data_IF_365232301622
#
_entry.id   IF_365232301622
#
_cell.length_a   1.000
_cell.length_b   1.000
_cell.length_c   1.000
_cell.angle_alpha   90.00
_cell.angle_beta   90.00
_cell.angle_gamma   90.00
#
_symmetry.space_group_name_H-M   'P 1'
#
loop_
_entity.id
_entity.type
_entity.pdbx_description
1 polymer ?
#
# COMPACT_ATOMS: atom_id res chain seq x y z
N UNK A 1 41.40 12.08 -12.11
CA UNK A 1 40.42 11.91 -11.34
C UNK A 1 39.62 11.39 -12.80
N UNK A 2 39.06 10.33 -12.90
CA UNK A 2 38.34 9.64 -13.90
C UNK A 2 37.16 8.99 -13.58
N UNK A 3 36.44 10.10 -13.94
CA UNK A 3 34.95 9.60 -14.05
C UNK A 3 34.66 8.59 -14.96
N UNK A 4 35.41 7.59 -14.98
CA UNK A 4 35.01 6.17 -16.15
C UNK A 4 34.46 5.27 -14.79
N UNK A 5 32.67 5.41 -15.76
CA UNK A 5 31.62 4.71 -15.29
C UNK A 5 32.24 3.37 -14.85
N UNK A 6 31.67 3.37 -13.63
CA UNK A 6 31.75 2.00 -12.11
C UNK A 6 30.46 1.42 -13.21
N UNK A 7 30.88 0.66 -14.05
CA UNK A 7 29.72 0.02 -14.51
C UNK A 7 29.60 -1.62 -13.55
N UNK A 8 28.50 -1.37 -13.15
CA UNK A 8 28.24 -2.40 -11.58
C UNK A 8 28.92 -4.04 -11.81
N UNK A 9 29.92 -4.51 -11.64
CA UNK A 9 30.69 -5.99 -11.84
C UNK A 9 29.50 -7.00 -11.16
N UNK A 10 28.70 -7.00 -11.43
CA UNK A 10 27.59 -7.99 -11.10
C UNK A 10 26.03 -8.40 -12.07
N UNK A 11 26.44 -7.60 -13.48
CA UNK A 11 25.18 -7.95 -14.02
C UNK A 11 25.74 -9.12 -15.27
N UNK A 12 26.38 -10.01 -15.12
CA UNK A 12 26.73 -10.78 -15.93
C UNK A 12 26.40 -12.09 -15.32
N UNK A 13 25.84 -13.71 -15.59
CA UNK A 13 25.83 -14.71 -15.23
C UNK A 13 27.11 -15.53 -16.18
N UNK A 14 28.13 -15.85 -15.59
CA UNK A 14 29.20 -16.66 -16.67
C UNK A 14 28.38 -17.50 -17.79
N UNK A 15 27.39 -17.65 -17.62
CA UNK A 15 26.93 -19.07 -18.29
C UNK A 15 25.54 -18.47 -18.65
N UNK A 16 24.72 -18.16 -19.77
CA UNK A 16 23.54 -18.29 -20.30
C UNK A 16 22.07 -18.50 -19.98
N UNK A 17 22.14 -18.34 -18.48
CA UNK A 17 20.93 -17.95 -17.80
C UNK A 17 20.55 -16.50 -17.45
N UNK A 18 19.40 -16.20 -17.94
CA UNK A 18 18.79 -15.15 -17.75
C UNK A 18 18.78 -14.89 -16.41
N UNK A 19 19.13 -13.07 -15.91
CA UNK A 19 19.04 -12.42 -15.07
C UNK A 19 17.87 -12.38 -13.91
N UNK A 20 18.13 -13.16 -12.91
CA UNK A 20 17.40 -13.21 -11.69
C UNK A 20 16.28 -11.62 -11.78
N UNK A 21 14.83 -11.92 -11.19
CA UNK A 21 13.70 -11.17 -11.44
C UNK A 21 13.91 -10.23 -10.68
N UNK A 22 15.01 -10.30 -9.76
CA UNK A 22 15.65 -9.00 -8.87
C UNK A 22 16.74 -8.59 -8.85
N UNK A 23 17.47 -8.84 -9.88
CA UNK A 23 18.59 -8.52 -10.23
C UNK A 23 18.52 -7.22 -11.34
N UNK A 24 18.32 -6.53 -11.07
CA UNK A 24 19.67 -5.17 -11.12
C UNK A 24 19.86 -4.37 -12.94
N UNK A 25 18.88 -4.63 -13.42
CA UNK A 25 18.82 -4.18 -14.84
C UNK A 25 17.70 -3.00 -15.42
N UNK A 26 17.11 -2.69 -14.54
CA UNK A 26 15.97 -1.78 -14.60
C UNK A 26 15.90 -0.31 -13.74
N UNK A 27 17.13 0.26 -13.40
CA UNK A 27 17.46 1.03 -12.05
C UNK A 27 18.23 2.15 -12.72
N UNK A 28 18.23 2.10 -14.08
CA UNK A 28 19.39 3.54 -14.53
C UNK A 28 18.60 4.58 -14.92
N UNK A 29 17.40 4.77 -14.28
CA UNK A 29 16.91 6.21 -14.58
C UNK A 29 16.96 7.27 -13.28
N UNK A 30 17.40 6.09 -11.60
CA UNK A 30 17.38 7.19 -10.82
C UNK A 30 18.38 6.20 -10.31
N UNK A 31 19.50 7.36 -10.04
CA UNK A 31 20.58 7.35 -9.31
C UNK A 31 20.71 6.56 -7.70
N UNK A 32 21.74 5.72 -7.56
CA UNK A 32 21.17 5.16 -6.08
C UNK A 32 21.35 5.60 -4.79
N UNK A 33 22.10 6.69 -4.76
CA UNK A 33 21.96 7.82 -4.04
C UNK A 33 20.71 8.24 -3.73
N UNK A 34 20.15 8.99 -4.93
CA UNK A 34 18.64 9.22 -4.60
C UNK A 34 17.36 8.49 -4.07
N UNK A 35 17.78 7.14 -4.55
CA UNK A 35 16.99 5.99 -3.95
C UNK A 35 17.20 5.46 -2.56
N UNK A 36 18.43 5.60 -2.43
CA UNK A 36 18.51 5.78 -0.76
C UNK A 36 17.83 6.83 0.38
N UNK A 37 18.07 8.42 -0.51
CA UNK A 37 17.48 9.22 0.39
C UNK A 37 15.49 8.80 -0.03
N UNK A 38 15.25 8.73 -1.08
CA UNK A 38 14.04 8.53 -0.83
C UNK A 38 13.20 7.34 -0.41
N UNK A 39 13.97 6.17 -0.45
CA UNK A 39 13.02 5.27 0.83
C UNK A 39 13.33 5.40 1.94
N UNK A 40 14.50 6.36 2.68
CA UNK A 40 14.36 6.89 3.84
C UNK A 40 13.59 7.83 4.67
N UNK A 41 13.09 8.83 3.31
CA UNK A 41 12.53 9.82 3.76
C UNK A 41 10.87 9.03 3.69
N UNK A 42 10.54 7.98 3.16
CA UNK A 42 9.56 7.55 2.94
C UNK A 42 9.35 6.32 4.09
N UNK A 43 10.39 5.94 4.79
CA UNK A 43 10.51 4.71 6.01
C UNK A 43 10.58 5.52 7.18
N UNK A 44 11.45 6.78 7.22
CA UNK A 44 10.91 8.17 8.36
C UNK A 44 9.40 8.69 8.73
N UNK A 45 8.90 9.07 7.10
CA UNK A 45 7.54 9.04 7.27
C UNK A 45 6.79 8.41 7.89
N UNK A 46 6.66 7.07 7.39
CA UNK A 46 5.65 6.29 7.80
C UNK A 46 6.03 5.52 9.24
N UNK A 47 6.81 5.64 9.73
CA UNK A 47 7.21 5.67 11.24
C UNK A 47 6.65 6.41 11.84
N UNK A 48 6.64 8.04 11.24
CA UNK A 48 6.05 8.95 12.29
C UNK A 48 4.99 8.77 12.18
N UNK A 49 4.36 8.66 11.28
CA UNK A 49 2.88 8.37 10.90
C UNK A 49 2.36 7.51 11.77
N UNK A 50 2.89 6.21 11.59
CA UNK A 50 2.82 5.24 12.30
C UNK A 50 2.54 4.90 13.81
N UNK A 51 3.44 6.15 14.88
CA UNK A 51 3.26 6.67 15.90
C UNK A 51 1.45 7.23 16.36
N UNK A 52 1.63 8.30 14.99
CA UNK A 52 0.02 9.05 15.11
C UNK A 52 -1.34 8.51 15.10
N UNK A 53 -1.18 7.55 14.15
CA UNK A 53 -2.21 6.18 13.66
C UNK A 53 -2.25 5.68 15.03
N UNK A 54 -1.08 5.01 15.53
CA UNK A 54 -1.67 4.21 17.05
C UNK A 54 -2.06 5.22 18.41
N UNK A 55 -1.54 6.41 18.34
CA UNK A 55 -2.17 7.79 19.36
C UNK A 55 -3.13 7.50 18.78
N UNK A 56 -3.97 7.58 17.27
CA UNK A 56 -5.09 8.05 17.16
C UNK A 56 -6.27 6.75 17.49
N UNK A 57 -5.70 5.90 17.50
CA UNK A 57 -6.48 4.05 17.59
C UNK A 57 -6.80 3.77 18.52
N UNK A 58 -5.77 4.31 20.19
CA UNK A 58 -5.71 3.98 20.88
C UNK A 58 -6.36 4.72 22.15
N UNK A 59 -5.91 6.43 21.81
CA UNK A 59 -6.68 7.00 22.59
C UNK A 59 -7.73 8.08 22.35
N UNK A 60 -7.32 8.82 20.89
CA UNK A 60 -8.54 9.37 20.47
C UNK A 60 -9.97 8.79 19.70
N UNK A 61 -9.75 7.72 19.66
CA UNK A 61 -10.58 6.79 19.10
C UNK A 61 -11.71 6.50 20.26
N UNK A 62 -12.59 6.99 20.13
CA UNK A 62 -13.47 6.30 21.12
C UNK A 62 -14.41 5.30 21.04
N UNK A 63 -13.87 4.03 21.55
CA UNK A 63 -14.76 3.11 21.34
C UNK A 63 -14.87 2.67 22.52
N UNK A 64 -16.29 1.56 22.76
CA UNK A 64 -16.70 0.43 23.73
C UNK A 64 -16.37 -0.69 23.51
N UNK A 65 -15.15 -1.20 22.61
CA UNK A 65 -14.04 -2.04 22.94
C UNK A 65 -13.25 -2.45 23.00
N UNK A 66 -12.45 -3.43 23.43
CA UNK A 66 -10.90 -3.26 23.64
C UNK A 66 -9.85 -3.19 22.54
N UNK A 67 -8.60 -2.02 23.00
CA UNK A 67 -7.83 -1.49 21.80
C UNK A 67 -7.65 -2.54 21.17
N UNK A 68 -7.32 -4.30 22.05
CA UNK A 68 -6.67 -5.26 21.33
C UNK A 68 -6.97 -5.69 20.03
N UNK A 69 -8.91 -4.97 19.32
CA UNK A 69 -9.07 -4.79 17.81
C UNK A 69 -8.48 -4.87 17.47
N UNK A 70 -7.29 -3.53 17.31
CA UNK A 70 -6.92 -2.39 16.74
C UNK A 70 -5.55 -3.91 15.88
N UNK A 71 -4.97 -4.95 16.20
CA UNK A 71 -4.35 -5.98 15.83
C UNK A 71 -5.48 -6.50 14.67
N UNK A 72 -6.38 -6.90 14.36
CA UNK A 72 -7.56 -7.39 13.52
C UNK A 72 -7.78 -6.98 12.25
N UNK A 73 -7.64 -5.28 12.52
CA UNK A 73 -8.48 -4.53 11.55
C UNK A 73 -7.33 -4.65 10.07
N UNK A 74 -8.06 -4.40 8.94
CA UNK A 74 -7.10 -4.88 7.69
C UNK A 74 -6.22 -3.56 7.39
N UNK A 75 -6.61 -2.25 8.03
CA UNK A 75 -5.73 -0.74 7.41
C UNK A 75 -4.74 -0.51 8.68
N UNK A 76 -4.62 -1.61 9.45
CA UNK A 76 -3.33 -1.76 10.53
C UNK A 76 -2.61 -3.01 10.37
N UNK A 77 -3.34 -4.00 9.87
CA UNK A 77 -2.22 -4.70 8.97
C UNK A 77 -1.69 -4.69 7.69
N UNK A 78 -2.41 -3.82 6.58
CA UNK A 78 -2.01 -3.30 5.27
C UNK A 78 -1.04 -1.79 5.73
N UNK A 79 -1.06 -1.59 6.51
CA UNK A 79 -0.16 -0.47 7.16
C UNK A 79 1.54 -0.85 7.69
N UNK A 80 1.03 -1.68 8.83
CA UNK A 80 2.26 -2.65 9.11
C UNK A 80 2.99 -3.09 8.29
N UNK A 81 2.53 -3.76 6.84
CA UNK A 81 2.84 -4.54 6.01
C UNK A 81 3.28 -3.93 5.07
N UNK A 82 2.83 -2.30 4.65
CA UNK A 82 3.89 -1.84 3.75
C UNK A 82 4.92 -1.02 4.37
N UNK A 83 4.69 -0.49 6.18
CA UNK A 83 6.22 -0.12 6.80
C UNK A 83 6.88 -1.64 7.14
N UNK A 84 6.43 -2.53 6.86
CA UNK A 84 7.64 -3.65 6.64
C UNK A 84 8.52 -3.51 5.72
N UNK A 85 7.82 -3.98 4.56
CA UNK A 85 8.08 -3.74 2.88
C UNK A 85 9.11 -2.34 2.74
N UNK A 86 9.18 -1.54 3.67
CA UNK A 86 9.56 -0.23 3.07
C UNK A 86 10.95 -0.18 3.80
N UNK A 87 11.06 -0.92 5.27
CA UNK A 87 11.72 -0.98 5.95
C UNK A 87 12.81 -2.31 5.71
N UNK A 88 12.61 -2.92 5.10
CA UNK A 88 13.59 -4.62 3.92
C UNK A 88 14.00 -3.37 2.92
N UNK A 89 13.04 -2.64 1.97
CA UNK A 89 13.85 -2.67 1.23
C UNK A 89 14.91 -1.34 0.67
N UNK A 90 14.49 -0.30 2.32
CA UNK A 90 15.46 0.68 3.09
C UNK A 90 16.73 -0.15 3.47
N UNK A 91 16.72 -1.15 4.26
CA UNK A 91 18.00 -1.98 4.59
C UNK A 91 19.00 -2.89 3.33
N UNK A 92 18.10 -3.28 2.28
CA UNK A 92 18.82 -3.38 1.27
C UNK A 92 19.23 -2.05 0.54
N UNK A 93 19.11 -1.18 -0.01
CA UNK A 93 19.59 0.11 -0.44
C UNK A 93 20.45 0.40 0.20
N UNK A 94 20.63 0.82 1.50
CA UNK A 94 21.30 1.07 2.34
C UNK A 94 22.93 0.46 2.70
N UNK A 95 22.47 -0.68 2.82
CA UNK A 95 23.76 -2.35 2.55
C UNK A 95 24.11 -2.21 1.22
N UNK A 96 23.32 -1.94 0.13
CA UNK A 96 24.04 -1.88 -0.89
C UNK A 96 25.13 -0.33 -1.34
N UNK A 97 24.40 0.59 -0.73
CA UNK A 97 25.22 1.47 -1.63
C UNK A 97 26.68 1.69 -0.74
N UNK A 98 26.62 1.78 1.29
CA UNK A 98 27.62 1.62 2.04
C UNK A 98 28.29 0.63 2.16
N UNK A 99 27.70 -0.72 2.24
CA UNK A 99 28.55 -2.05 2.02
C UNK A 99 28.60 -2.86 0.85
N UNK A 100 29.05 -2.73 -0.45
CA UNK A 100 28.69 -3.18 -1.55
C UNK A 100 29.54 -4.64 -1.86
N UNK A 101 30.47 -4.54 -0.61
CA UNK A 101 31.20 -6.09 -0.47
C UNK A 101 31.44 -6.81 1.11
N UNK A 102 29.99 -7.37 1.48
CA UNK A 102 29.68 -7.91 2.65
C UNK A 102 30.95 -8.92 2.61
N UNK A 103 30.82 -10.03 1.32
CA UNK A 103 31.54 -11.21 1.74
C UNK A 103 32.78 -10.91 1.70
N UNK A 104 33.55 -9.86 1.69
CA UNK A 104 35.03 -9.84 2.63
C UNK A 104 35.26 -9.34 3.57
N UNK A 105 34.09 -9.13 4.58
CA UNK A 105 33.93 -9.40 5.89
C UNK A 105 33.81 -10.58 6.10
N UNK A 106 34.60 -11.69 6.75
CA UNK A 106 34.77 -12.80 6.86
C UNK A 106 34.23 -13.05 8.64
N UNK A 107 33.95 -12.21 9.25
CA UNK A 107 33.30 -12.68 10.73
C UNK A 107 33.52 -11.58 11.50
N UNK A 108 32.40 -12.03 12.63
CA UNK A 108 31.98 -10.45 13.78
C UNK A 108 30.08 -10.65 13.64
N UNK A 109 29.89 -10.15 14.63
CA UNK A 109 28.15 -9.68 14.96
C UNK A 109 27.64 -8.61 14.27
N UNK A 110 28.64 -7.74 13.24
CA UNK A 110 28.28 -6.64 12.47
C UNK A 110 28.05 -7.29 10.85
N UNK A 111 28.94 -8.55 10.94
CA UNK A 111 28.87 -9.00 10.10
C UNK A 111 27.45 -9.95 9.48
N UNK A 112 27.15 -10.18 10.73
CA UNK A 112 25.51 -10.94 11.34
C UNK A 112 24.48 -10.07 10.68
N UNK A 113 24.30 -8.81 11.79
CA UNK A 113 23.31 -7.41 11.55
C UNK A 113 23.58 -7.33 9.93
N UNK A 114 24.88 -6.97 9.00
CA UNK A 114 24.68 -6.84 7.76
C UNK A 114 24.20 -7.53 6.52
N UNK A 115 23.94 -9.28 7.17
CA UNK A 115 24.01 -10.13 6.28
C UNK A 115 22.28 -10.26 6.25
N UNK A 116 21.97 -9.75 7.49
CA UNK A 116 20.57 -9.75 7.87
C UNK A 116 19.68 -8.82 7.13
N UNK A 117 20.34 -7.55 7.08
CA UNK A 117 19.80 -6.57 6.56
C UNK A 117 20.29 -6.21 5.13
N UNK A 118 21.09 -7.34 4.61
CA UNK A 118 21.03 -6.96 3.32
C UNK A 118 20.50 -7.74 2.24
N UNK A 119 20.02 -7.37 0.99
CA UNK A 119 19.30 -8.58 -0.31
C UNK A 119 20.03 -9.83 0.34
N UNK A 120 19.32 -11.22 0.31
CA UNK A 120 19.99 -12.79 0.39
C UNK A 120 20.70 -12.64 -0.81
N UNK A 121 21.80 -13.14 0.27
CA UNK A 121 23.45 -13.25 -0.91
C UNK A 121 22.53 -14.73 -2.89
N UNK A 122 21.83 -15.24 -1.84
CA UNK A 122 20.82 -16.18 -2.45
C UNK A 122 19.38 -16.16 -2.93
N UNK A 123 19.12 -14.60 -3.71
CA UNK A 123 18.38 -14.39 -4.51
C UNK A 123 18.16 -14.88 -6.02
N UNK A 124 19.05 -15.53 -6.45
CA UNK A 124 19.13 -16.69 -7.36
C UNK A 124 18.10 -18.11 -7.22
N UNK A 125 17.59 -18.15 -5.99
CA UNK A 125 16.93 -19.05 -5.19
C UNK A 125 15.34 -18.70 -5.99
N UNK A 126 14.63 -19.35 -7.01
CA UNK A 126 13.34 -19.36 -7.61
C UNK A 126 12.72 -19.25 -6.39
N UNK A 127 12.63 -20.01 -5.18
CA UNK A 127 11.60 -19.53 -4.29
C UNK A 127 11.57 -18.48 -3.32
N UNK A 128 13.10 -18.14 -2.91
CA UNK A 128 13.04 -16.56 -2.36
C UNK A 128 12.52 -15.80 -2.80
N UNK A 129 12.72 -15.45 -4.44
CA UNK A 129 12.35 -14.79 -5.32
C UNK A 129 10.81 -14.77 -5.11
N UNK A 130 10.38 -15.88 -5.12
CA UNK A 130 8.78 -16.20 -4.80
C UNK A 130 7.80 -15.01 -3.91
N UNK A 131 8.72 -15.70 -2.36
CA UNK A 131 7.95 -15.16 -1.51
C UNK A 131 7.93 -13.69 -1.45
N UNK A 132 9.32 -13.34 -1.62
CA UNK A 132 9.38 -11.88 -1.86
C UNK A 132 8.46 -10.78 -2.70
N UNK A 133 8.20 -11.82 -4.26
CA UNK A 133 7.16 -10.91 -4.71
C UNK A 133 5.70 -11.39 -4.93
N UNK A 134 5.67 -12.38 -3.80
CA UNK A 134 4.26 -12.36 -3.48
C UNK A 134 3.75 -11.47 -2.34
N UNK A 135 4.84 -11.76 -1.58
CA UNK A 135 4.99 -10.49 -0.04
C UNK A 135 4.49 -9.01 -0.64
N UNK A 136 5.30 -8.58 -1.91
CA UNK A 136 5.80 -7.20 -2.23
C UNK A 136 4.03 -7.28 -2.84
N UNK A 137 3.55 -7.74 -3.63
CA UNK A 137 1.90 -7.94 -4.20
C UNK A 137 0.82 -7.76 -3.17
N UNK A 138 1.09 -8.75 -1.74
CA UNK A 138 -0.12 -8.75 -1.14
C UNK A 138 0.07 -7.35 -0.52
N UNK A 139 1.32 -6.90 -0.33
CA UNK A 139 0.96 -5.51 0.93
C UNK A 139 0.22 -4.51 -0.04
N UNK A 140 1.29 -4.51 -1.43
CA UNK A 140 0.32 -3.52 -2.44
C UNK A 140 -1.16 -3.80 -2.62
N UNK A 141 -1.99 -4.98 -3.07
CA UNK A 141 -3.27 -5.16 -3.27
C UNK A 141 -4.27 -4.58 -1.53
N UNK A 142 -3.31 -5.20 -0.71
CA UNK A 142 -3.84 -5.09 0.60
C UNK A 142 -3.96 -3.46 1.25
N UNK A 143 -3.31 -2.39 0.69
CA UNK A 143 -3.13 -1.51 0.02
C UNK A 143 -4.16 -0.96 -0.60
N UNK A 144 -4.17 -1.09 -1.56
CA UNK A 144 -5.31 -0.88 -2.12
C UNK A 144 -6.81 -1.34 -2.18
N UNK A 145 -7.21 -2.38 -1.58
CA UNK A 145 -8.39 -3.01 -1.01
C UNK A 145 -8.82 -2.22 -0.19
N UNK A 146 -8.23 -1.86 0.94
CA UNK A 146 -8.12 -1.19 2.24
C UNK A 146 -9.30 0.28 1.58
N UNK A 147 -8.87 0.90 0.70
CA UNK A 147 -8.76 2.75 0.50
C UNK A 147 -10.06 2.46 -0.51
N UNK A 148 -10.22 1.16 -1.16
CA UNK A 148 -11.39 0.89 -2.27
C UNK A 148 -13.15 0.44 -1.09
N UNK A 149 -12.48 -0.66 -0.16
CA UNK A 149 -13.47 -0.41 1.12
C UNK A 149 -13.69 0.14 1.79
N UNK A 150 -12.69 1.60 2.17
CA UNK A 150 -13.09 3.02 3.31
C UNK A 150 -14.15 3.43 2.40
N UNK A 151 -13.39 4.17 0.90
CA UNK A 151 -14.64 5.04 0.15
C UNK A 151 -16.02 4.50 -0.46
N UNK A 152 -15.82 2.76 -0.94
CA UNK A 152 -16.87 2.33 -1.79
C UNK A 152 -17.73 1.63 -0.99
N UNK A 153 -17.52 1.33 0.85
CA UNK A 153 -18.30 0.25 1.42
C UNK A 153 -18.01 1.27 2.93
N UNK A 154 -17.27 1.97 3.78
CA UNK A 154 -17.59 2.14 4.94
C UNK A 154 -17.94 3.08 4.85
N UNK A 155 -17.41 4.07 3.76
CA UNK A 155 -17.73 5.71 3.58
C UNK A 155 -19.52 5.90 3.92
N UNK A 156 -19.92 5.32 2.25
CA UNK A 156 -21.26 5.26 2.28
C UNK A 156 -22.21 4.75 3.63
N UNK A 157 -21.29 3.57 3.81
CA UNK A 157 -22.59 2.97 5.56
C UNK A 157 -22.32 3.93 6.28
N UNK A 158 -21.41 4.58 6.52
CA UNK A 158 -21.42 5.70 8.10
C UNK A 158 -22.20 6.47 7.59
N UNK A 159 -22.71 7.13 6.23
CA UNK A 159 -23.48 8.10 5.94
C UNK A 159 -25.01 7.55 5.55
N UNK A 160 -25.16 6.40 5.83
CA UNK A 160 -26.89 5.93 5.13
C UNK A 160 -27.16 5.73 6.99
N UNK A 161 -26.76 5.79 7.83
CA UNK A 161 -27.64 5.64 9.49
C UNK A 161 -28.89 6.18 9.27
N UNK A 162 -29.48 4.99 9.85
CA UNK A 162 -30.91 4.40 10.02
C UNK A 162 -30.41 4.51 11.91
N UNK A 163 -30.43 5.50 12.09
CA UNK A 163 -30.55 6.45 13.57
C UNK A 163 -32.25 5.88 13.87
N UNK A 164 -32.30 4.84 14.47
CA UNK A 164 -33.13 4.41 15.25
C UNK A 164 -32.91 4.40 17.16
N UNK A 165 -31.86 5.13 16.92
CA UNK A 165 -31.95 6.00 18.55
C UNK A 165 -32.53 7.22 18.94
N UNK A 166 -33.30 7.29 19.62
CA UNK A 166 -34.25 8.63 19.79
C UNK A 166 -33.02 9.71 20.27
N UNK A 167 -32.79 10.85 19.06
CA UNK A 167 -32.46 11.57 19.51
C UNK A 167 -32.50 12.51 20.53
N UNK A 168 -31.45 12.59 21.33
CA UNK A 168 -31.10 13.56 22.36
C UNK A 168 -31.43 15.11 21.84
N UNK A 169 -32.32 15.69 22.73
CA UNK A 169 -32.95 17.00 21.98
C UNK A 169 -31.59 17.92 22.30
N UNK A 170 -30.83 18.16 21.13
CA UNK A 170 -29.98 19.28 21.17
C UNK A 170 -30.59 20.88 22.04
N UNK A 171 -29.78 21.76 22.96
CA UNK A 171 -30.69 22.81 23.29
C UNK A 171 -30.28 23.36 22.21
N UNK A 172 -31.31 24.15 22.06
CA UNK A 172 -31.41 25.79 21.15
C UNK A 172 -30.57 26.49 21.54
N UNK A 173 -29.33 26.78 20.42
CA UNK A 173 -28.81 28.07 20.60
C UNK A 173 -27.36 28.19 19.52
N UNK A 174 -27.93 29.36 19.08
CA UNK A 174 -27.30 29.97 17.94
C UNK A 174 -26.76 29.99 16.36
N UNK A 175 -27.38 30.21 15.90
CA UNK A 175 -26.64 30.99 14.71
C UNK A 175 -25.57 30.98 13.30
N UNK A 176 -26.14 30.46 12.40
CA UNK A 176 -25.49 31.09 11.03
C UNK A 176 -26.47 31.33 10.11
N UNK A 177 -27.69 32.06 9.96
CA UNK A 177 -27.78 32.64 8.98
C UNK A 177 -27.03 32.98 7.80
N UNK A 178 -27.18 32.78 6.50
CA UNK A 178 -27.25 33.25 5.15
C UNK A 178 -26.10 32.62 4.13
N UNK A 179 -26.57 31.68 3.96
CA UNK A 179 -25.75 31.74 2.32
C UNK A 179 -26.58 32.35 1.12
N UNK A 180 -26.81 33.43 0.53
CA UNK A 180 -27.73 33.81 -0.76
C UNK A 180 -28.27 32.63 -1.71
N UNK A 181 -29.70 32.78 -2.04
CA UNK A 181 -30.11 31.94 -3.04
C UNK A 181 -30.21 31.94 -4.38
N UNK A 182 -28.82 32.52 -4.96
CA UNK A 182 -28.19 32.95 -6.07
C UNK A 182 -27.49 31.88 -7.26
N UNK A 183 -26.87 30.72 -5.86
CA UNK A 183 -26.17 29.80 -6.43
C UNK A 183 -26.78 28.26 -6.43
N UNK A 184 -28.25 28.29 -5.89
CA UNK A 184 -29.42 27.56 -6.60
C UNK A 184 -29.63 27.01 -8.34
N UNK A 185 -28.98 27.91 -8.91
CA UNK A 185 -29.07 28.08 -10.25
C UNK A 185 -28.14 28.22 -11.30
N UNK A 186 -26.94 27.33 -10.74
CA UNK A 186 -25.92 26.98 -11.80
C UNK A 186 -26.38 25.41 -11.75
N UNK A 187 -26.87 25.24 -12.82
CA UNK A 187 -27.15 23.28 -12.53
C UNK A 187 -25.89 22.73 -13.10
N UNK A 188 -25.14 22.23 -11.60
CA UNK A 188 -24.61 20.66 -11.84
C UNK A 188 -25.59 20.26 -11.56
N UNK A 189 -26.99 19.68 -11.95
CA UNK A 189 -27.91 18.75 -11.84
C UNK A 189 -27.08 17.59 -11.76
N UNK A 190 -27.21 16.36 -11.16
CA UNK A 190 -27.05 14.85 -10.86
C UNK A 190 -25.91 14.78 -11.79
N UNK A 191 -24.75 13.74 -10.92
CA UNK A 191 -24.32 12.74 -11.52
C UNK A 191 -25.10 11.80 -11.26
N UNK A 192 -25.23 10.96 -12.28
CA UNK A 192 -26.12 9.71 -11.86
C UNK A 192 -25.38 8.53 -11.34
N UNK A 193 -24.38 8.78 -10.26
CA UNK A 193 -23.27 7.59 -9.61
C UNK A 193 -23.76 7.43 -7.92
N UNK A 194 -24.62 8.96 -7.52
CA UNK A 194 -24.78 8.97 -6.27
C UNK A 194 -26.38 8.32 -5.97
N UNK A 195 -26.35 7.27 -5.06
CA UNK A 195 -27.83 6.71 -4.72
C UNK A 195 -28.21 8.00 -3.82
N UNK A 196 -29.78 8.27 -4.17
CA UNK A 196 -30.54 9.72 -3.92
C UNK A 196 -30.77 9.60 -2.24
N UNK A 197 -30.07 11.11 -1.93
CA UNK A 197 -31.19 11.60 -0.50
C UNK A 197 -30.08 11.95 0.52
N UNK A 198 -29.26 12.84 0.29
CA UNK A 198 -28.92 13.22 1.67
C UNK A 198 -28.62 14.78 1.97
N UNK A 199 -29.72 15.19 2.32
CA UNK A 199 -29.69 16.56 2.36
C UNK A 199 -29.54 16.44 4.30
N UNK A 200 -28.05 16.48 4.43
CA UNK A 200 -27.20 17.09 6.00
C UNK A 200 -26.47 16.95 5.96
N UNK A 201 -25.47 15.88 5.88
CA UNK A 201 -24.36 15.75 6.32
C UNK A 201 -23.62 14.92 4.77
N UNK A 202 -22.76 15.86 4.35
CA UNK A 202 -22.05 15.25 3.15
C UNK A 202 -20.50 14.27 3.74
N UNK A 203 -20.26 13.27 3.38
CA UNK A 203 -19.37 12.17 4.20
C UNK A 203 -18.27 13.01 4.61
N UNK A 204 -17.47 14.07 3.57
CA UNK A 204 -16.43 14.80 3.80
C UNK A 204 -16.22 16.10 4.89
N UNK A 205 -17.45 16.41 5.30
CA UNK A 205 -17.97 17.30 6.11
C UNK A 205 -17.41 16.78 7.35
N UNK A 206 -17.94 15.12 7.61
CA UNK A 206 -17.36 14.58 9.38
C UNK A 206 -16.15 13.98 8.89
N UNK A 207 -15.84 14.06 7.97
CA UNK A 207 -14.04 13.40 7.66
C UNK A 207 -13.27 14.90 8.24
N UNK A 208 -13.54 16.55 8.06
CA UNK A 208 -12.82 16.99 8.31
C UNK A 208 -12.99 18.15 8.96
N UNK A 209 -14.44 17.99 9.61
CA UNK A 209 -14.94 18.50 10.84
C UNK A 209 -14.72 18.15 11.90
N UNK A 210 -14.33 16.89 12.44
CA UNK A 210 -13.81 16.49 13.69
C UNK A 210 -12.17 16.82 14.01
N UNK A 211 -11.84 17.86 13.46
CA UNK A 211 -10.71 17.72 13.59
C UNK A 211 -9.32 17.57 12.56
N UNK A 212 -8.20 18.02 12.82
CA UNK A 212 -7.24 17.57 11.51
C UNK A 212 -6.70 16.36 12.28
N UNK A 213 -6.35 16.01 13.34
CA UNK A 213 -5.89 15.11 13.73
C UNK A 213 -6.57 13.29 13.42
N UNK A 214 -7.90 13.20 13.17
CA UNK A 214 -8.96 12.32 12.65
C UNK A 214 -8.77 12.37 11.04
N UNK A 215 -8.84 13.42 10.49
CA UNK A 215 -8.75 13.23 9.26
C UNK A 215 -7.12 13.03 8.55
N UNK A 216 -6.30 13.24 9.39
CA UNK A 216 -4.63 12.81 9.01
C UNK A 216 -4.82 10.98 9.18
N UNK A 217 -5.15 10.78 9.83
CA UNK A 217 -5.12 9.27 10.66
C UNK A 217 -6.17 8.47 9.32
N UNK A 218 -7.29 9.20 9.10
CA UNK A 218 -7.74 8.39 8.20
C UNK A 218 -6.97 8.14 6.64
N UNK A 219 -6.48 10.02 6.22
CA UNK A 219 -5.86 10.06 5.31
C UNK A 219 -4.49 9.28 5.11
N UNK A 220 -3.71 8.49 6.20
CA UNK A 220 -2.55 8.15 6.03
C UNK A 220 -2.68 6.62 5.72
N UNK A 221 -3.74 5.73 6.37
CA UNK A 221 -4.63 4.43 6.40
C UNK A 221 -4.78 4.26 5.51
N UNK A 222 -5.65 5.18 4.28
CA UNK A 222 -6.20 4.74 3.25
C UNK A 222 -5.56 5.38 1.75
N UNK A 223 -5.75 6.65 2.08
CA UNK A 223 -5.26 7.54 0.76
C UNK A 223 -3.45 7.52 0.35
N UNK A 224 -2.74 7.78 1.70
CA UNK A 224 -1.45 8.18 1.52
C UNK A 224 -0.90 6.82 1.09
N UNK A 225 -1.24 5.97 2.19
CA UNK A 225 -0.74 4.41 1.99
C UNK A 225 -0.71 3.61 0.10
N UNK A 226 -1.86 4.08 0.14
CA UNK A 226 -2.38 3.72 -1.44
C UNK A 226 -1.22 4.64 -2.62
N UNK A 227 -1.34 5.68 -2.31
CA UNK A 227 -0.39 6.76 -3.42
C UNK A 227 1.10 5.99 -3.18
N UNK A 228 1.54 6.47 -2.25
CA UNK A 228 2.60 5.08 -1.84
C UNK A 228 3.22 3.89 -2.58
N UNK A 229 2.28 3.15 -2.53
CA UNK A 229 2.25 1.93 -3.40
C UNK A 229 2.14 2.15 -4.50
N UNK A 230 1.20 3.22 -5.18
CA UNK A 230 1.50 3.26 -6.96
C UNK A 230 2.83 4.18 -6.93
N UNK A 231 3.52 4.94 -6.21
CA UNK A 231 4.73 5.20 -6.59
C UNK A 231 5.94 4.44 -6.43
N UNK A 232 5.64 3.33 -5.75
CA UNK A 232 6.73 2.14 -5.29
C UNK A 232 6.47 1.62 -6.77
N UNK A 233 5.10 0.84 -7.44
CA UNK A 233 4.75 0.46 -8.51
C UNK A 233 5.87 1.19 -9.64
N UNK A 234 5.39 2.49 -9.60
CA UNK A 234 5.55 2.72 -10.51
C UNK A 234 7.49 2.92 -10.88
N UNK A 235 7.99 3.91 -10.22
CA UNK A 235 9.09 4.47 -9.89
C UNK A 235 10.30 4.05 -9.17
N UNK A 236 9.97 3.10 -8.05
CA UNK A 236 11.05 2.85 -7.15
C UNK A 236 11.44 1.95 -6.84
N UNK A 237 10.27 0.69 -7.79
CA UNK A 237 10.66 -0.63 -6.81
C UNK A 237 11.28 -1.17 -8.37
N UNK A 238 12.23 -2.74 -8.46
CA UNK A 238 12.93 -3.08 -9.47
C UNK A 238 12.23 -4.35 -9.43
N UNK A 239 11.49 -5.11 -8.67
CA UNK A 239 10.30 -5.96 -8.55
C UNK A 239 9.93 -6.12 -10.39
N UNK A 240 10.39 -7.64 -10.90
CA UNK A 240 9.95 -7.93 -12.01
C UNK A 240 8.58 -8.29 -11.84
N UNK A 241 7.44 -8.16 -13.07
CA UNK A 241 6.78 -9.42 -13.25
C UNK A 241 6.60 -11.09 -12.74
N UNK A 242 5.87 -11.34 -12.23
CA UNK A 242 5.94 -13.11 -11.47
C UNK A 242 6.03 -13.71 -13.06
N UNK A 243 6.72 -14.48 -13.24
CA UNK A 243 6.33 -15.78 -13.97
C UNK A 243 5.42 -16.89 -13.58
N UNK A 244 5.35 -17.20 -12.53
CA UNK A 244 4.32 -17.89 -12.18
C UNK A 244 3.31 -17.46 -11.50
N UNK A 245 2.68 -16.55 -12.39
CA UNK A 245 1.12 -15.92 -12.37
C UNK A 245 0.65 -16.73 -11.19
N UNK A 246 -0.06 -18.35 -11.43
CA UNK A 246 -0.92 -18.71 -10.66
C UNK A 246 -0.86 -19.01 -9.54
N UNK A 247 0.13 -19.56 -9.54
CA UNK A 247 1.04 -19.17 -8.00
C UNK A 247 0.82 -18.38 -7.08
N UNK A 248 1.02 -16.92 -7.57
CA UNK A 248 0.51 -15.60 -7.08
C UNK A 248 -0.72 -15.64 -6.99
N UNK A 249 -1.61 -16.19 -7.80
CA UNK A 249 -3.11 -15.47 -7.83
C UNK A 249 -3.84 -16.28 -6.57
N UNK A 250 -2.82 -17.78 -6.68
CA UNK A 250 -3.31 -18.83 -4.93
C UNK A 250 -2.93 -18.50 -4.13
N UNK A 251 -1.63 -17.94 -3.62
CA UNK A 251 -1.01 -17.45 -2.73
C UNK A 251 -1.73 -16.53 -2.41
N UNK A 252 -2.20 -15.43 -3.34
CA UNK A 252 -3.09 -14.10 -2.50
C UNK A 252 -4.69 -14.43 -1.94
N UNK A 253 -5.50 -15.59 -2.71
CA UNK A 253 -6.51 -15.46 -2.76
C UNK A 253 -6.74 -16.78 -1.14
N UNK A 254 -5.44 -17.19 -1.08
CA UNK A 254 -5.19 -17.79 0.29
C UNK A 254 -4.87 -17.09 1.53
N UNK A 255 -3.92 -15.71 1.30
CA UNK A 255 -3.42 -14.74 2.29
C UNK A 255 -4.81 -13.86 2.94
N UNK A 256 -5.92 -13.34 1.78
CA UNK A 256 -6.82 -12.90 1.59
C UNK A 256 -7.83 -13.72 2.79
N UNK A 257 -8.25 -14.82 1.75
CA UNK A 257 -9.24 -15.79 3.07
C UNK A 257 -8.35 -16.13 4.70
N UNK A 258 -6.77 -16.36 4.75
CA UNK A 258 -6.28 -15.91 6.01
C UNK A 258 -6.45 -14.86 6.77
N UNK A 259 -6.57 -13.66 5.98
CA UNK A 259 -6.71 -12.39 6.76
C UNK A 259 -8.17 -12.45 7.47
N UNK A 260 -9.38 -12.92 6.19
CA UNK A 260 -10.83 -13.17 7.16
C UNK A 260 -10.91 -13.80 8.12
N UNK A 261 -10.01 -14.97 8.09
CA UNK A 261 -10.36 -15.90 8.82
C UNK A 261 -9.28 -14.92 10.32
N UNK A 262 -8.50 -14.37 10.35
CA UNK A 262 -8.13 -13.64 11.64
C UNK A 262 -8.93 -12.62 11.56
N UNK A 263 -9.39 -11.75 10.59
CA UNK A 263 -10.47 -10.89 11.22
C UNK A 263 -11.83 -11.56 11.95
N UNK A 264 -12.51 -12.65 12.09
CA UNK A 264 -13.58 -13.39 12.17
C UNK A 264 -12.90 -13.73 14.03
N UNK A 265 -11.67 -14.24 13.75
CA UNK A 265 -11.05 -14.16 15.49
C UNK A 265 -10.77 -12.94 16.22
N UNK A 266 -10.82 -12.19 15.27
CA UNK A 266 -10.79 -10.85 15.98
C UNK A 266 -12.10 -10.66 16.96
N UNK A 267 -13.11 -10.60 16.10
CA UNK A 267 -14.21 -10.46 16.37
C UNK A 267 -14.92 -11.10 17.66
N UNK A 268 -14.59 -12.41 17.61
CA UNK A 268 -14.58 -13.26 18.75
C UNK A 268 -14.26 -13.16 20.24
N UNK A 269 -13.15 -12.30 20.03
CA UNK A 269 -12.14 -11.98 20.89
C UNK A 269 -12.56 -10.45 21.90
N UNK A 270 -12.64 -9.58 20.93
CA UNK A 270 -12.68 -8.11 21.41
C UNK A 270 -14.36 -7.68 21.22
N UNK A 271 -15.60 -8.72 20.36
CA UNK A 271 -16.78 -8.16 20.50
C UNK A 271 -17.13 -6.92 18.73
N UNK A 272 -15.73 -6.54 18.38
CA UNK A 272 -16.29 -5.73 17.37
C UNK A 272 -15.15 -6.13 15.87
N UNK A 273 -15.55 -5.94 14.71
CA UNK A 273 -15.00 -6.51 13.81
C UNK A 273 -15.75 -5.45 12.14
N UNK A 274 -14.93 -6.31 11.28
CA UNK A 274 -15.48 -5.30 9.67
C UNK A 274 -16.87 -5.95 9.75
N UNK A 275 -17.94 -4.57 9.97
CA UNK A 275 -19.73 -4.56 9.20
C UNK A 275 -19.77 -5.67 8.72
N UNK A 276 -18.77 -6.01 7.65
CA UNK A 276 -19.65 -6.86 6.38
C UNK A 276 -19.05 -8.14 6.90
N UNK A 277 -18.52 -8.69 7.77
CA UNK A 277 -18.37 -9.93 8.14
C UNK A 277 -19.30 -10.03 9.55
N UNK A 278 -20.15 -8.93 10.38
CA UNK A 278 -21.57 -9.36 10.94
C UNK A 278 -22.61 -9.60 10.13
N UNK A 279 -23.39 -10.60 11.00
CA UNK A 279 -24.79 -11.52 10.38
C UNK A 279 -25.57 -9.95 10.30
N UNK A 280 -25.76 -9.36 11.82
CA UNK A 280 -26.65 -8.58 11.63
C UNK A 280 -26.56 -7.33 10.91
N UNK A 281 -25.16 -6.44 10.86
CA UNK A 281 -24.86 -5.31 10.40
C UNK A 281 -24.74 -5.92 8.74
N UNK A 282 -24.17 -6.58 8.05
CA UNK A 282 -24.48 -7.10 6.38
C UNK A 282 -26.09 -7.36 6.57
N UNK A 283 -26.98 -7.47 7.36
CA UNK A 283 -28.44 -7.81 6.98
C UNK A 283 -29.18 -9.27 7.05
N UNK A 284 -28.00 -10.12 6.62
CA UNK A 284 -27.72 -11.52 6.60
C UNK A 284 -27.03 -12.72 6.44
N UNK A 285 -26.80 -13.87 6.99
CA UNK A 285 -25.51 -15.04 6.89
C UNK A 285 -24.98 -15.18 5.02
N UNK A 286 -25.98 -14.92 4.37
CA UNK A 286 -26.04 -14.89 3.15
C UNK A 286 -24.95 -13.82 2.59
N UNK A 287 -25.37 -12.70 2.93
CA UNK A 287 -24.70 -11.16 2.67
C UNK A 287 -23.23 -11.57 3.31
N UNK A 288 -22.92 -12.34 4.89
CA UNK A 288 -21.38 -12.32 5.16
C UNK A 288 -21.26 -13.08 4.38
N UNK A 289 -21.36 -14.58 3.54
CA UNK A 289 -20.72 -15.01 2.80
C UNK A 289 -20.59 -14.73 1.49
N UNK A 290 -21.52 -13.52 1.14
CA UNK A 290 -21.15 -13.47 -0.22
C UNK A 290 -20.08 -12.05 0.17
N UNK A 291 -19.85 -11.20 0.89
CA UNK A 291 -18.92 -10.07 1.34
C UNK A 291 -17.72 -11.00 0.95
N UNK A 292 -17.34 -11.80 2.01
CA UNK A 292 -16.18 -12.71 2.47
C UNK A 292 -15.89 -13.33 0.79
N UNK A 293 -16.61 -14.00 -0.05
CA UNK A 293 -16.24 -14.24 -1.19
C UNK A 293 -15.86 -12.68 -1.80
N UNK A 294 -16.57 -11.69 -2.18
CA UNK A 294 -16.67 -10.52 -2.73
C UNK A 294 -14.73 -9.99 -2.49
N UNK A 295 -14.70 -10.42 -1.05
CA UNK A 295 -13.32 -9.46 -0.57
C UNK A 295 -12.00 -10.65 -0.77
N UNK A 296 -12.42 -11.56 -0.97
CA UNK A 296 -11.32 -12.68 -1.58
C UNK A 296 -10.94 -12.74 -2.86
N UNK A 297 -11.86 -12.28 -3.75
CA UNK A 297 -11.88 -12.43 -5.20
C UNK A 297 -11.49 -10.84 -5.78
N UNK A 298 -11.65 -9.84 -4.66
CA UNK A 298 -10.75 -8.59 -5.03
C UNK A 298 -9.65 -8.71 -5.06
N UNK A 299 -9.13 -9.51 -4.54
CA UNK A 299 -7.37 -9.56 -4.37
C UNK A 299 -7.30 -10.03 -5.70
N UNK A 300 -7.47 -10.97 -6.73
CA UNK A 300 -6.82 -11.08 -8.13
C UNK A 300 -7.08 -9.99 -8.86
N UNK A 301 -8.08 -9.56 -8.79
CA UNK A 301 -8.62 -8.31 -9.51
C UNK A 301 -7.84 -6.78 -9.44
N UNK A 302 -7.44 -6.23 -8.20
CA UNK A 302 -6.15 -5.57 -7.87
C UNK A 302 -4.90 -6.10 -7.78
N UNK A 303 -4.88 -7.25 -7.86
CA UNK A 303 -3.74 -8.02 -8.24
C UNK A 303 -3.53 -7.73 -10.21
N UNK A 304 -4.31 -8.00 -11.08
CA UNK A 304 -4.31 -7.53 -12.22
C UNK A 304 -3.68 -6.29 -12.51
N UNK A 305 -4.53 -5.49 -11.75
CA UNK A 305 -3.96 -3.95 -11.77
C UNK A 305 -2.63 -3.29 -11.21
N UNK A 306 -2.23 -3.69 -10.32
CA UNK A 306 -0.79 -3.56 -9.74
C UNK A 306 0.32 -4.24 -10.38
N UNK A 307 -0.27 -5.33 -11.39
CA UNK A 307 0.65 -6.23 -12.71
C UNK A 307 1.14 -5.34 -13.48
N UNK A 308 -0.21 -4.76 -13.75
CA UNK A 308 -0.48 -4.21 -15.24
C UNK A 308 0.74 -2.75 -14.79
N UNK A 309 0.83 -2.29 -13.64
CA UNK A 309 1.51 -0.81 -13.49
C UNK A 309 2.92 -1.51 -13.43
N UNK A 310 3.29 -2.47 -12.79
CA UNK A 310 5.07 -2.76 -13.16
C UNK A 310 4.98 -3.16 -14.74
N UNK A 311 3.90 -3.18 -15.46
CA UNK A 311 4.76 -3.82 -16.55
C UNK A 311 4.52 -2.77 -17.76
N UNK A 312 3.85 -1.59 -17.10
CA UNK A 312 3.86 -0.25 -17.55
C UNK A 312 5.16 0.62 -17.54
N UNK A 313 5.88 0.28 -16.12
CA UNK A 313 7.13 1.02 -15.42
C UNK A 313 8.17 0.09 -16.38
N UNK A 314 8.12 -1.31 -16.64
CA UNK A 314 9.06 -1.73 -17.26
C UNK A 314 9.16 -1.49 -18.95
N UNK A 315 7.98 -1.26 -19.19
CA UNK A 315 8.12 -0.68 -20.79
C UNK A 315 8.61 0.68 -20.75
N UNK A 316 8.57 1.80 -20.11
CA UNK A 316 8.80 2.88 -19.66
C UNK A 316 10.77 2.96 -19.31
N UNK A 317 11.04 2.07 -18.77
CA UNK A 317 12.43 1.83 -18.27
C UNK A 317 13.26 1.27 -19.71
N UNK A 318 12.63 0.30 -20.40
CA UNK A 318 13.10 -0.12 -21.20
C UNK A 318 13.01 0.74 -22.52
N UNK A 319 12.51 1.47 -22.55
CA UNK A 319 12.17 2.74 -23.59
C UNK A 319 13.48 3.75 -23.51
N UNK A 320 13.77 4.30 -22.28
CA UNK A 320 14.71 5.02 -21.50
C UNK A 320 16.06 4.60 -22.32
N UNK A 321 16.50 3.28 -22.01
CA UNK A 321 17.13 1.81 -22.23
C UNK A 321 17.95 2.27 -23.80
N UNK A 322 17.26 1.78 -24.66
CA UNK A 322 17.18 2.48 -25.91
C UNK A 322 16.99 3.71 -26.23
N UNK A 323 16.68 4.80 -25.88
CA UNK A 323 16.85 5.64 -26.35
C UNK A 323 18.37 6.09 -26.14
N UNK A 324 19.09 5.78 -24.98
CA UNK A 324 20.48 6.07 -24.22
C UNK A 324 21.17 5.48 -25.03
N UNK A 325 21.13 3.50 -25.76
CA UNK A 325 22.21 3.24 -26.62
C UNK A 325 21.78 3.74 -27.85
N UNK A 326 20.69 4.48 -28.52
CA UNK A 326 21.17 5.15 -29.79
C UNK A 326 21.68 5.92 -29.84
N UNK A 327 21.57 7.21 -28.68
CA UNK A 327 22.72 7.98 -28.57
C UNK A 327 24.22 8.06 -28.08
N UNK A 328 24.33 7.24 -27.61
CA UNK A 328 25.71 6.35 -27.63
C UNK A 328 26.37 5.76 -28.96
N UNK A 329 25.32 5.37 -30.05
CA UNK A 329 25.69 4.56 -30.68
C UNK A 329 26.07 5.64 -31.99
N UNK A 330 25.03 6.70 -31.78
CA UNK A 330 25.49 8.07 -32.90
C UNK A 330 26.85 8.61 -32.16
N UNK A 331 27.15 9.00 -31.25
CA UNK A 331 28.53 9.36 -30.66
C UNK A 331 29.34 8.41 -31.20
N UNK A 332 29.75 7.27 -30.94
CA UNK A 332 30.37 6.56 -31.71
C UNK A 332 30.64 5.91 -32.86
N UNK A 333 29.72 7.03 -33.91
CA UNK A 333 29.82 6.88 -35.01
C UNK A 333 30.14 8.29 -35.48
N UNK A 334 30.70 9.57 -35.12
CA UNK A 334 31.22 10.15 -35.13
C UNK A 334 32.71 10.56 -34.64
N UNK A 335 33.24 9.83 -33.72
CA UNK A 335 34.62 9.91 -33.26
C UNK A 335 35.25 9.02 -34.47
#
# INVERSE_FOLDING_TARGET
MDESSITTPLLAPPSGLPAPAASGRTQDHLPQNALFYIRGFLLAYLVAASIMILDYKVEQEESKFSDWRIIFELEIISFGLLLAYHAIVFSWTFTHLYFPRIEDRRSGWEYRVLRFLSLPANMNSLRKQFYFTLFYFLMSIFAIINTMLYFLVTLPHAGSGDDSSPAEPEPSGLGMSKLPTELRDFGVGQSPLLPYGTAGKTPFTDMFGEGWFKAFAILNLFVISTLIVLVEALFLNSVKRPYAIGAHIFGLLFLSGLYVAWAAVGRTVTGTGPFWLDGDEAGSREAVVANTIGFVVLSPIIFALVYGFVAIRETIVKSFQLSRMRIAAAAARDD
#
